data_IF_319367590918
#
_entry.id   IF_319367590918
#
_cell.length_a   1.000
_cell.length_b   1.000
_cell.length_c   1.000
_cell.angle_alpha   90.00
_cell.angle_beta   90.00
_cell.angle_gamma   90.00
#
_symmetry.space_group_name_H-M   'P 1'
#
loop_
_entity.id
_entity.type
_entity.pdbx_description
1 polymer ?
#
# COMPACT_ATOMS: atom_id res chain seq x y z
N UNK A 1 -12.78 3.60 2.20
CA UNK A 1 -13.58 3.72 3.47
C UNK A 1 -14.14 2.59 4.50
N UNK A 2 -15.04 1.39 3.84
CA UNK A 2 -15.07 0.52 3.88
C UNK A 2 -14.49 -0.83 4.76
N UNK A 3 -12.85 -0.32 4.22
CA UNK A 3 -11.83 -1.75 4.17
C UNK A 3 -11.19 -1.08 6.31
N UNK A 4 -10.77 0.13 5.91
CA UNK A 4 -11.06 0.41 7.56
C UNK A 4 -11.96 -0.09 8.44
N UNK A 5 -13.21 0.58 8.17
CA UNK A 5 -14.18 0.21 9.15
C UNK A 5 -14.27 -1.70 9.68
N UNK A 6 -13.83 -2.67 8.81
CA UNK A 6 -13.74 -3.64 9.11
C UNK A 6 -12.30 -4.08 9.89
N UNK A 7 -11.44 -2.94 10.09
CA UNK A 7 -10.03 -3.64 10.75
C UNK A 7 -10.86 -3.21 12.40
N UNK A 8 -10.93 -1.83 12.19
CA UNK A 8 -11.66 -1.26 13.55
C UNK A 8 -12.71 -2.10 13.94
N UNK A 9 -13.90 -2.60 13.39
CA UNK A 9 -14.64 -3.93 14.25
C UNK A 9 -13.87 -5.30 14.95
N UNK A 10 -12.54 -5.53 13.59
CA UNK A 10 -11.62 -6.94 14.20
C UNK A 10 -10.97 -6.36 15.12
N UNK A 11 -10.83 -5.36 15.36
CA UNK A 11 -9.91 -4.93 16.54
C UNK A 11 -10.50 -4.60 17.85
N UNK A 12 -11.80 -4.31 17.61
CA UNK A 12 -12.94 -4.00 18.64
C UNK A 12 -13.11 -5.70 19.39
N UNK A 13 -13.90 -6.42 18.35
CA UNK A 13 -14.81 -7.85 18.77
C UNK A 13 -13.94 -8.92 18.10
N UNK A 14 -13.01 -9.07 17.53
CA UNK A 14 -12.38 -10.23 16.94
C UNK A 14 -11.32 -10.71 18.24
N UNK A 15 -10.99 -10.24 19.51
CA UNK A 15 -10.23 -11.17 20.47
C UNK A 15 -10.78 -12.44 21.03
N UNK A 16 -11.89 -12.63 21.74
CA UNK A 16 -12.87 -13.66 22.22
C UNK A 16 -13.00 -14.70 20.86
N UNK A 17 -13.58 -14.49 19.69
CA UNK A 17 -13.37 -15.44 18.64
C UNK A 17 -12.43 -15.87 18.47
N UNK A 18 -11.12 -15.42 18.26
CA UNK A 18 -9.97 -15.80 18.00
C UNK A 18 -9.44 -16.52 18.90
N UNK A 19 -9.14 -15.95 20.39
CA UNK A 19 -9.04 -16.65 21.60
C UNK A 19 -9.60 -18.19 21.38
N UNK A 20 -11.00 -18.56 21.38
CA UNK A 20 -11.48 -19.74 21.66
C UNK A 20 -11.38 -20.32 20.48
N UNK A 21 -10.89 -20.39 18.91
CA UNK A 21 -10.84 -20.41 18.44
C UNK A 21 -8.98 -21.67 18.06
N UNK A 22 -8.40 -20.60 19.07
CA UNK A 22 -6.70 -20.95 19.00
C UNK A 22 -6.80 -22.18 20.74
N UNK A 23 -7.89 -21.84 21.53
CA UNK A 23 -7.74 -22.67 22.68
C UNK A 23 -8.07 -24.14 21.99
N UNK A 24 -9.13 -24.36 20.97
CA UNK A 24 -9.38 -25.58 20.46
C UNK A 24 -8.27 -26.21 19.82
N UNK A 25 -7.50 -25.31 18.87
CA UNK A 25 -6.65 -26.00 18.19
C UNK A 25 -5.72 -25.87 19.03
N UNK A 26 -5.52 -25.61 20.00
CA UNK A 26 -3.90 -25.56 21.29
C UNK A 26 -4.70 -27.13 21.94
N UNK A 27 -6.13 -27.48 21.99
CA UNK A 27 -6.07 -28.72 22.79
C UNK A 27 -6.72 -29.75 21.87
N UNK A 28 -6.48 -30.09 20.78
CA UNK A 28 -6.77 -30.93 19.49
C UNK A 28 -4.84 -31.66 19.60
N UNK A 29 -5.06 -33.04 19.61
CA UNK A 29 -4.01 -33.75 19.86
C UNK A 29 -3.15 -34.23 18.38
N UNK A 30 -3.47 -33.03 17.60
CA UNK A 30 -2.90 -33.28 16.62
C UNK A 30 -1.50 -32.57 15.96
N UNK A 31 -0.27 -33.01 15.83
CA UNK A 31 0.72 -32.81 15.59
C UNK A 31 1.24 -32.46 14.21
N UNK A 32 2.09 -30.97 13.89
CA UNK A 32 2.74 -30.87 15.10
C UNK A 32 1.40 -29.56 15.97
N UNK A 33 1.93 -29.16 17.11
CA UNK A 33 1.07 -28.06 17.74
C UNK A 33 1.84 -26.55 17.51
N UNK A 34 0.61 -25.90 17.67
CA UNK A 34 0.44 -24.57 17.11
C UNK A 34 1.90 -24.13 18.15
N UNK A 35 2.51 -23.34 17.77
CA UNK A 35 3.66 -22.57 18.81
C UNK A 35 3.85 -21.26 18.71
N UNK A 36 3.37 -20.62 17.53
CA UNK A 36 3.36 -19.12 17.36
C UNK A 36 2.15 -18.68 16.63
N UNK A 37 1.87 -17.32 17.13
CA UNK A 37 0.97 -17.16 16.52
C UNK A 37 1.36 -15.92 15.79
N UNK A 38 1.33 -15.35 14.15
CA UNK A 38 1.56 -14.90 12.88
C UNK A 38 0.70 -14.14 12.44
N UNK A 39 0.44 -13.15 12.74
CA UNK A 39 -0.58 -11.66 12.33
C UNK A 39 -0.27 -10.72 11.79
N UNK A 40 -1.26 -10.38 11.06
CA UNK A 40 -0.51 -8.73 10.29
C UNK A 40 -0.80 -7.51 11.69
N UNK A 41 0.07 -6.73 11.22
CA UNK A 41 -0.04 -5.67 12.32
C UNK A 41 -1.02 -5.08 12.45
N UNK A 42 -1.95 -4.67 11.72
CA UNK A 42 -3.39 -4.20 11.64
C UNK A 42 -4.10 -5.02 12.39
N UNK A 43 -3.55 -6.17 13.06
CA UNK A 43 -4.40 -6.35 14.05
C UNK A 43 -4.20 -6.97 15.61
N UNK A 44 -3.66 -5.72 15.80
CA UNK A 44 -3.08 -5.14 16.99
C UNK A 44 -3.87 -6.32 18.32
N UNK A 45 -5.00 -6.32 17.98
CA UNK A 45 -5.72 -7.21 19.40
C UNK A 45 -5.23 -8.20 19.88
N UNK A 46 -4.53 -9.21 18.70
CA UNK A 46 -3.92 -10.62 18.77
C UNK A 46 -2.81 -10.58 19.65
N UNK A 47 -1.97 -9.29 20.05
CA UNK A 47 -1.15 -9.44 20.90
C UNK A 47 -1.52 -9.98 22.68
N UNK A 48 -2.54 -9.29 22.87
CA UNK A 48 -3.15 -9.92 24.14
C UNK A 48 -3.82 -11.43 24.15
N UNK A 49 -4.36 -11.74 23.29
CA UNK A 49 -4.78 -13.08 23.08
C UNK A 49 -4.04 -14.02 22.70
N UNK A 50 -2.45 -13.29 22.22
CA UNK A 50 -1.19 -14.28 22.41
C UNK A 50 -0.85 -14.38 24.05
N UNK A 51 -0.55 -13.36 24.33
CA UNK A 51 -0.03 -13.31 26.00
C UNK A 51 -0.96 -14.33 26.88
N UNK A 52 -2.65 -14.39 26.69
CA UNK A 52 -3.16 -14.87 27.33
C UNK A 52 -3.28 -16.26 27.32
N UNK A 53 -3.03 -16.89 26.19
CA UNK A 53 -2.52 -18.23 25.44
C UNK A 53 -1.28 -18.68 26.09
N UNK A 54 -0.46 -17.99 26.13
CA UNK A 54 1.28 -17.85 26.18
C UNK A 54 2.08 -18.74 25.12
N UNK A 55 1.59 -18.07 24.04
CA UNK A 55 2.04 -17.71 22.96
C UNK A 55 3.20 -17.19 22.08
N UNK A 56 4.34 -17.27 21.52
CA UNK A 56 4.62 -16.17 21.37
C UNK A 56 4.10 -15.15 20.07
N UNK A 57 4.12 -13.71 19.51
CA UNK A 57 3.46 -13.70 18.18
C UNK A 57 4.47 -13.07 17.79
N UNK A 58 4.56 -13.20 16.42
CA UNK A 58 5.19 -12.63 15.41
C UNK A 58 4.46 -12.01 14.48
N UNK A 59 5.01 -10.38 14.21
CA UNK A 59 4.19 -9.82 13.33
C UNK A 59 4.55 -9.46 11.91
N UNK A 60 4.01 -9.45 11.42
CA UNK A 60 3.98 -9.24 9.34
C UNK A 60 3.68 -7.92 9.31
N UNK A 61 4.69 -7.00 9.05
CA UNK A 61 4.63 -5.26 8.68
C UNK A 61 4.68 -5.46 6.76
N UNK A 62 3.54 -5.19 7.10
CA UNK A 62 3.45 -5.02 5.09
C UNK A 62 3.50 -4.29 4.41
N UNK A 63 3.83 -2.84 4.88
CA UNK A 63 4.49 -1.80 4.28
C UNK A 63 5.95 -2.11 4.34
N UNK A 64 6.59 -0.57 4.18
CA UNK A 64 8.09 -0.12 4.59
C UNK A 64 8.78 0.20 5.90
N UNK A 65 10.10 -0.36 5.92
CA UNK A 65 10.13 0.21 7.54
C UNK A 65 10.22 1.63 7.48
N UNK A 66 10.42 2.07 6.61
CA UNK A 66 10.24 3.94 6.73
C UNK A 66 9.02 4.10 6.92
N UNK A 67 7.89 3.58 6.64
CA UNK A 67 6.35 3.97 6.73
C UNK A 67 6.52 3.52 8.01
N UNK A 68 7.24 2.44 9.19
CA UNK A 68 6.33 1.81 10.29
C UNK A 68 7.46 3.02 11.09
N UNK A 69 8.44 3.51 10.80
CA UNK A 69 9.11 5.09 11.75
C UNK A 69 8.23 5.97 12.07
N UNK A 70 7.54 6.88 10.42
CA UNK A 70 6.95 8.06 10.22
C UNK A 70 5.68 7.66 11.53
N UNK A 71 4.99 6.13 11.60
CA UNK A 71 3.59 5.27 12.33
C UNK A 71 4.33 5.53 13.28
N UNK A 72 5.33 5.23 13.92
CA UNK A 72 5.97 5.55 15.67
C UNK A 72 6.27 6.92 15.71
N UNK A 73 6.25 7.85 15.13
CA UNK A 73 6.42 9.02 15.05
C UNK A 73 4.93 10.05 15.24
N UNK A 74 4.02 9.73 14.84
CA UNK A 74 2.61 10.15 14.53
C UNK A 74 2.85 11.19 15.73
N UNK A 75 2.85 10.87 17.38
CA UNK A 75 2.92 11.75 18.30
C UNK A 75 3.41 12.47 18.27
N UNK A 76 4.63 12.55 18.30
CA UNK A 76 5.31 13.89 17.55
C UNK A 76 5.37 14.29 16.47
N UNK A 77 4.79 14.03 15.62
CA UNK A 77 4.33 15.00 14.57
C UNK A 77 3.06 15.86 14.73
N UNK A 78 2.14 14.84 15.48
CA UNK A 78 1.39 15.77 16.38
C UNK A 78 1.83 16.84 17.21
N UNK A 79 2.84 16.38 17.88
CA UNK A 79 3.07 17.74 19.01
C UNK A 79 3.74 18.92 18.33
N UNK A 80 4.78 18.69 17.66
CA UNK A 80 5.32 19.86 16.38
C UNK A 80 3.92 20.59 15.54
N UNK A 81 2.65 19.66 15.34
CA UNK A 81 1.79 20.32 15.10
C UNK A 81 1.60 20.37 13.15
N UNK A 82 2.28 19.20 12.92
CA UNK A 82 1.80 19.03 11.34
C UNK A 82 0.92 18.54 10.83
N UNK A 83 -0.17 17.91 12.02
CA UNK A 83 -1.59 17.53 11.89
C UNK A 83 -2.75 18.50 11.93
N UNK A 84 -2.68 19.81 12.77
CA UNK A 84 -2.90 21.23 12.97
C UNK A 84 -3.67 21.93 11.64
N UNK A 85 -2.70 21.44 10.87
CA UNK A 85 -2.49 21.98 9.11
C UNK A 85 -4.05 21.10 8.20
N UNK A 86 -4.37 19.81 8.69
CA UNK A 86 -5.23 19.61 8.08
C UNK A 86 -6.87 19.89 8.09
N UNK A 87 -6.92 20.58 9.12
CA UNK A 87 -8.68 20.69 9.50
C UNK A 87 -8.46 22.30 8.54
N UNK A 88 -7.76 22.89 8.23
CA UNK A 88 -7.88 24.29 7.42
C UNK A 88 -7.82 23.96 6.21
N UNK A 89 -7.39 22.89 5.24
CA UNK A 89 -7.38 21.97 4.19
C UNK A 89 -8.38 22.21 3.98
N UNK A 90 -9.58 22.38 3.09
CA UNK A 90 -10.70 22.25 2.29
C UNK A 90 -9.82 21.02 1.55
N UNK A 91 -11.35 20.11 1.19
CA UNK A 91 -10.85 18.62 0.48
C UNK A 91 -10.91 18.91 -1.15
N UNK A 92 -9.77 19.55 -1.77
CA UNK A 92 -9.12 19.00 -2.88
C UNK A 92 -8.20 18.53 -3.10
N UNK A 93 -7.13 18.68 -2.31
CA UNK A 93 -5.98 17.89 -2.12
C UNK A 93 -6.23 16.19 -1.82
N UNK A 94 -6.68 15.73 -1.60
CA UNK A 94 -6.56 14.36 -1.49
C UNK A 94 -7.78 13.77 -2.68
N UNK A 95 -7.54 14.29 -4.23
CA UNK A 95 -7.91 13.69 -5.36
C UNK A 95 -6.81 12.77 -5.92
N UNK A 96 -5.60 12.86 -5.30
CA UNK A 96 -4.83 12.10 -5.44
C UNK A 96 -4.14 12.36 -7.27
N UNK A 97 -4.43 13.55 -7.91
CA UNK A 97 -4.00 13.77 -9.44
C UNK A 97 -3.67 15.18 -10.01
N UNK A 98 -3.93 15.80 -8.85
CA UNK A 98 -3.51 17.72 -8.91
C UNK A 98 -4.16 18.72 -8.47
N UNK A 99 -3.53 19.45 -8.13
CA UNK A 99 -3.62 21.11 -7.27
C UNK A 99 -5.03 21.89 -8.27
N UNK A 100 -5.94 21.65 -8.47
CA UNK A 100 -6.67 21.88 -9.11
C UNK A 100 -8.06 22.76 -7.87
N UNK A 101 -7.51 23.87 -7.99
CA UNK A 101 -8.29 25.13 -7.04
C UNK A 101 -8.03 25.29 -5.93
N UNK A 102 -6.68 25.84 -5.37
CA UNK A 102 -6.56 26.97 -4.69
C UNK A 102 -6.85 28.16 -4.92
N UNK A 103 -7.55 28.56 -3.91
CA UNK A 103 -8.25 30.06 -3.89
C UNK A 103 -7.27 31.04 -3.83
N UNK A 104 -6.66 32.02 -4.42
CA UNK A 104 -5.97 33.15 -4.30
C UNK A 104 -5.19 33.57 -2.75
N UNK A 105 -5.90 33.37 -1.76
CA UNK A 105 -5.77 33.61 -0.65
C UNK A 105 -4.62 32.61 0.57
N UNK A 106 -4.56 31.65 -0.30
CA UNK A 106 -3.84 30.24 0.34
C UNK A 106 -2.48 30.10 -0.16
N UNK A 107 -1.85 31.11 -1.28
CA UNK A 107 -0.35 31.72 -1.21
C UNK A 107 0.55 31.13 0.17
N UNK A 108 0.24 31.23 1.08
CA UNK A 108 1.04 31.31 2.35
C UNK A 108 0.88 29.61 2.83
N UNK A 109 0.27 29.18 2.14
CA UNK A 109 -0.28 27.69 2.88
C UNK A 109 0.56 26.84 2.36
N UNK A 110 0.16 27.20 0.86
CA UNK A 110 1.08 26.12 -0.54
C UNK A 110 2.23 26.55 -0.28
N UNK A 111 3.15 27.18 0.74
CA UNK A 111 4.43 27.43 0.69
C UNK A 111 4.50 26.22 2.10
N UNK A 112 3.67 26.50 3.27
CA UNK A 112 3.98 25.63 4.15
C UNK A 112 3.85 23.92 3.71
N UNK A 113 3.35 23.57 2.83
CA UNK A 113 2.74 22.23 2.16
C UNK A 113 4.41 21.83 1.48
N UNK A 114 4.83 22.50 0.83
CA UNK A 114 6.51 22.16 -0.11
C UNK A 114 7.62 22.29 0.95
N UNK A 115 7.23 22.47 2.12
CA UNK A 115 8.39 22.58 3.51
C UNK A 115 9.11 21.24 3.81
N UNK A 116 10.07 21.33 3.74
CA UNK A 116 10.46 20.21 4.91
C UNK A 116 10.34 19.49 5.79
N UNK A 117 10.00 17.92 6.07
CA UNK A 117 10.09 17.83 7.78
C UNK A 117 11.34 17.78 8.26
N UNK A 118 11.33 18.52 9.64
CA UNK A 118 12.70 18.90 10.04
C UNK A 118 13.22 17.19 10.81
N UNK A 119 12.32 16.42 10.89
CA UNK A 119 12.99 14.87 11.75
C UNK A 119 12.69 13.89 10.46
N UNK A 120 12.05 14.43 9.11
CA UNK A 120 12.18 13.05 8.12
C UNK A 120 12.62 14.08 7.09
N UNK A 121 13.90 14.38 6.68
CA UNK A 121 13.68 15.68 5.64
C UNK A 121 13.42 15.07 4.08
N UNK A 122 13.62 13.78 3.54
CA UNK A 122 12.75 13.39 2.45
C UNK A 122 11.17 13.35 2.32
N UNK A 123 10.55 13.71 3.37
CA UNK A 123 9.06 13.96 3.11
C UNK A 123 9.24 15.38 3.23
N UNK A 124 7.83 16.18 2.55
CA UNK A 124 7.28 17.60 2.72
C UNK A 124 6.09 17.49 4.13
N UNK A 125 5.61 18.71 4.58
CA UNK A 125 4.47 18.85 5.26
C UNK A 125 3.09 17.52 4.32
N UNK A 126 3.19 18.39 3.52
CA UNK A 126 1.73 17.61 2.57
C UNK A 126 1.99 16.14 2.47
N UNK A 127 3.14 14.94 2.72
CA UNK A 127 3.43 14.08 2.50
C UNK A 127 2.49 13.44 4.32
N UNK A 128 3.36 14.03 4.64
CA UNK A 128 3.00 14.02 6.35
C UNK A 128 0.65 14.03 6.55
N UNK A 129 0.54 15.33 6.21
CA UNK A 129 -0.81 15.24 6.27
C UNK A 129 -1.47 13.91 4.86
N UNK A 130 -0.99 13.98 4.26
CA UNK A 130 -1.53 12.62 3.16
C UNK A 130 -1.81 11.26 4.02
N UNK A 131 -1.39 11.06 4.58
CA UNK A 131 -1.15 9.62 5.69
C UNK A 131 -2.47 10.12 6.48
N UNK A 132 -3.34 10.96 6.46
CA UNK A 132 -4.70 11.09 6.96
C UNK A 132 -5.23 10.76 8.13
N UNK A 133 -4.51 11.59 8.54
CA UNK A 133 -4.50 11.72 10.21
C UNK A 133 -5.87 12.61 10.85
N UNK A 134 -6.78 12.27 11.15
CA UNK A 134 -7.74 13.45 11.89
C UNK A 134 -7.63 13.41 13.23
N UNK A 135 -7.29 13.99 14.11
CA UNK A 135 -7.46 14.08 15.55
C UNK A 135 -8.62 13.52 16.26
N UNK A 136 -10.06 13.11 15.22
CA UNK A 136 -10.95 13.04 15.78
C UNK A 136 -12.05 11.42 15.15
N UNK A 137 -10.76 10.87 13.91
CA UNK A 137 -11.12 10.03 13.03
C UNK A 137 -11.06 8.53 14.19
N UNK A 138 -10.60 8.24 15.03
CA UNK A 138 -9.68 6.95 15.39
C UNK A 138 -8.58 6.38 14.67
N UNK A 139 -7.93 6.62 13.56
CA UNK A 139 -6.75 6.24 12.77
C UNK A 139 -5.64 6.28 13.78
N UNK A 140 -5.63 7.80 14.19
CA UNK A 140 -4.29 8.06 15.21
C UNK A 140 -4.41 6.66 16.05
N UNK A 141 -5.68 6.39 16.79
CA UNK A 141 -5.52 4.95 18.03
C UNK A 141 -5.07 4.14 17.39
N UNK A 142 -5.60 3.50 16.26
CA UNK A 142 -5.20 2.29 15.24
C UNK A 142 -4.16 1.95 15.42
N UNK A 143 -3.04 3.39 14.98
CA UNK A 143 -1.42 3.03 14.15
C UNK A 143 -0.69 3.33 15.35
N UNK A 144 -1.46 4.29 16.31
CA UNK A 144 -0.64 3.72 17.84
C UNK A 144 -0.43 2.74 18.66
N UNK A 145 -1.77 1.97 18.41
CA UNK A 145 -2.19 0.98 18.81
C UNK A 145 -1.28 -0.53 18.33
N UNK A 146 -1.26 -0.46 16.63
CA UNK A 146 -0.60 -1.41 15.56
C UNK A 146 1.08 -0.68 16.18
N UNK A 147 1.63 0.37 16.66
CA UNK A 147 3.19 0.71 16.58
C UNK A 147 3.10 -0.52 17.96
N UNK A 148 2.59 -0.06 19.05
CA UNK A 148 2.79 -0.55 20.21
C UNK A 148 2.76 -1.82 20.59
N UNK A 149 1.54 -2.50 19.63
CA UNK A 149 1.95 -3.97 20.23
C UNK A 149 2.68 -4.79 19.19
N UNK A 150 3.09 -4.11 18.05
CA UNK A 150 4.65 -4.69 16.80
C UNK A 150 5.81 -4.14 17.93
N UNK A 151 5.67 -3.47 18.75
CA UNK A 151 7.02 -3.21 19.69
C UNK A 151 6.77 -4.74 20.65
N UNK A 152 5.84 -4.76 21.40
CA UNK A 152 5.61 -5.76 22.43
C UNK A 152 5.34 -7.34 21.79
N UNK A 153 5.83 -7.82 19.91
CA UNK A 153 5.74 -8.69 19.93
C UNK A 153 6.79 -9.54 20.17
N UNK A 154 6.61 -11.10 19.98
CA UNK A 154 8.10 -11.79 20.38
C UNK A 154 9.05 -11.20 18.66
N UNK A 155 8.61 -11.01 17.59
CA UNK A 155 9.54 -9.94 16.27
C UNK A 155 8.67 -9.71 15.36
N UNK A 156 9.35 -9.29 14.29
CA UNK A 156 8.75 -8.90 13.34
C UNK A 156 8.88 -9.02 12.33
N UNK A 157 8.20 -9.39 10.95
CA UNK A 157 8.66 -9.99 9.81
C UNK A 157 8.10 -8.64 8.64
N UNK A 158 9.37 -8.25 7.85
CA UNK A 158 9.14 -7.46 6.68
C UNK A 158 9.14 -7.75 5.55
N UNK A 159 8.31 -7.27 4.52
CA UNK A 159 8.11 -7.44 3.78
C UNK A 159 9.29 -6.69 2.98
N UNK A 160 10.21 -6.71 3.11
CA UNK A 160 11.75 -5.62 2.74
C UNK A 160 12.95 -6.70 2.47
N UNK A 161 14.29 -5.41 2.41
CA UNK A 161 15.17 -6.02 2.40
C UNK A 161 16.66 -5.13 2.53
N UNK A 162 17.70 -5.60 2.74
CA UNK A 162 18.49 -4.70 3.96
C UNK A 162 19.56 -3.82 2.72
N UNK A 163 19.48 -3.87 1.73
CA UNK A 163 20.19 -3.05 0.79
C UNK A 163 18.98 -1.61 -0.01
N UNK A 164 16.99 -2.62 0.60
CA UNK A 164 16.67 -1.09 0.24
C UNK A 164 16.88 -0.03 0.89
N UNK A 165 16.73 -0.95 2.45
CA UNK A 165 16.02 0.06 4.11
C UNK A 165 17.23 0.26 4.24
N UNK A 166 18.72 -0.04 4.60
CA UNK A 166 19.61 -0.38 5.41
C UNK A 166 19.30 0.40 7.29
N UNK A 167 19.40 1.73 7.00
CA UNK A 167 19.14 2.72 7.85
C UNK A 167 17.76 2.42 8.69
N UNK A 168 16.81 2.70 7.83
CA UNK A 168 15.28 1.91 8.98
C UNK A 168 15.93 0.96 9.25
N UNK A 169 16.14 0.03 8.80
CA UNK A 169 16.59 -1.15 9.55
C UNK A 169 17.42 -1.02 11.02
N UNK A 170 18.11 -0.77 10.73
CA UNK A 170 19.30 -0.03 11.74
C UNK A 170 18.66 0.42 13.17
N UNK A 171 17.96 1.53 12.70
CA UNK A 171 17.10 2.39 13.27
C UNK A 171 15.99 1.58 14.28
N UNK A 172 15.30 0.75 13.74
CA UNK A 172 14.64 -0.34 14.35
C UNK A 172 14.92 -1.09 14.91
N UNK A 173 16.08 -1.94 14.80
CA UNK A 173 16.90 -2.77 15.63
C UNK A 173 17.11 -1.93 17.17
N UNK A 174 17.96 -1.00 16.97
CA UNK A 174 18.37 -0.23 18.25
C UNK A 174 17.15 -0.19 19.05
N UNK A 175 16.11 0.46 18.60
CA UNK A 175 14.65 0.91 19.59
C UNK A 175 13.73 -0.04 19.70
N UNK A 176 14.00 -1.16 19.04
CA UNK A 176 13.45 -2.59 19.44
C UNK A 176 13.98 -3.81 19.43
N UNK A 177 14.15 -4.42 20.79
CA UNK A 177 14.75 -5.78 21.09
C UNK A 177 14.42 -6.81 20.72
N UNK A 178 12.91 -6.88 19.40
CA UNK A 178 12.39 -7.83 18.81
C UNK A 178 13.37 -8.55 17.68
N UNK A 179 13.73 -9.37 17.37
CA UNK A 179 14.12 -9.74 16.28
C UNK A 179 13.88 -9.53 15.05
N UNK A 180 14.05 -8.71 14.18
CA UNK A 180 13.89 -8.44 12.73
C UNK A 180 14.07 -9.48 11.71
N UNK A 181 12.95 -9.86 10.89
CA UNK A 181 12.98 -10.94 10.04
C UNK A 181 12.83 -10.20 8.64
N UNK A 182 13.87 -10.41 7.96
CA UNK A 182 13.25 -9.69 6.19
C UNK A 182 12.96 -10.91 5.76
N UNK A 183 12.06 -10.55 4.84
CA UNK A 183 11.41 -11.45 3.95
C UNK A 183 11.23 -10.72 2.41
N UNK A 184 11.93 -11.31 1.18
CA UNK A 184 11.71 -10.58 0.22
C UNK A 184 10.85 -11.64 -0.43
N UNK A 185 9.58 -10.96 0.04
CA UNK A 185 8.08 -11.87 -1.01
C UNK A 185 8.04 -11.86 -2.01
N UNK A 186 8.19 -10.29 -3.01
CA UNK A 186 8.60 -10.46 -4.72
C UNK A 186 9.07 -11.57 -5.09
N UNK A 187 10.55 -11.76 -4.79
CA UNK A 187 11.79 -12.67 -5.28
C UNK A 187 11.67 -14.27 -4.41
N UNK A 188 11.06 -14.86 -3.38
CA UNK A 188 11.38 -15.97 -3.41
C UNK A 188 9.77 -16.58 -3.40
N UNK A 189 8.25 -15.78 -3.54
CA UNK A 189 7.48 -16.66 -3.53
C UNK A 189 6.93 -16.46 -4.89
N UNK A 190 7.00 -17.37 -5.53
CA UNK A 190 5.68 -16.88 -7.10
C UNK A 190 4.57 -17.40 -6.44
N UNK A 191 3.67 -17.25 -6.50
CA UNK A 191 2.49 -17.23 -5.70
C UNK A 191 1.90 -18.13 -6.24
N UNK A 192 1.28 -19.57 -6.54
CA UNK A 192 0.13 -20.42 -6.99
C UNK A 192 -0.64 -19.30 -5.94
N UNK A 193 -1.03 -18.19 -6.74
CA UNK A 193 -2.57 -17.32 -6.38
C UNK A 193 -3.00 -16.83 -5.40
N UNK A 194 -2.12 -15.70 -4.59
CA UNK A 194 -2.69 -14.65 -3.60
C UNK A 194 -3.64 -14.26 -4.26
N UNK A 195 -3.90 -14.06 -5.20
CA UNK A 195 -5.22 -12.99 -6.28
C UNK A 195 -6.49 -13.42 -5.64
N UNK A 196 -6.91 -12.77 -5.33
CA UNK A 196 -8.88 -12.78 -4.80
C UNK A 196 -9.20 -13.28 -6.34
N UNK A 197 -8.80 -12.65 -7.83
CA UNK A 197 -9.27 -12.16 -9.01
C UNK A 197 -7.82 -13.18 -9.56
N UNK A 198 -8.91 -13.85 -11.07
CA UNK A 198 -8.52 -14.83 -11.82
C UNK A 198 -7.78 -13.82 -12.69
N UNK A 199 -6.25 -14.13 -13.21
CA UNK A 199 -5.33 -13.82 -13.69
C UNK A 199 -5.11 -13.66 -14.78
N UNK A 200 -5.49 -12.60 -16.07
CA UNK A 200 -5.68 -12.79 -17.36
C UNK A 200 -4.18 -12.67 -18.03
N UNK A 201 -3.87 -14.09 -18.60
CA UNK A 201 -2.57 -14.26 -19.20
C UNK A 201 -3.06 -14.09 -20.68
N UNK A 202 -4.00 -13.53 -21.35
CA UNK A 202 -4.56 -13.80 -22.90
C UNK A 202 -3.40 -12.49 -23.69
N UNK A 203 -2.97 -11.48 -22.56
CA UNK A 203 -2.32 -10.85 -23.56
C UNK A 203 -1.19 -10.55 -23.71
N UNK A 204 -0.34 -11.72 -22.69
CA UNK A 204 1.06 -12.18 -23.44
C UNK A 204 1.63 -12.11 -24.59
N UNK A 205 1.08 -12.97 -25.41
CA UNK A 205 1.10 -13.01 -27.12
C UNK A 205 0.98 -11.90 -27.89
N UNK A 206 0.61 -10.62 -27.30
CA UNK A 206 0.74 -9.27 -27.80
C UNK A 206 1.89 -8.76 -27.18
N UNK A 207 2.24 -8.97 -25.70
CA UNK A 207 3.35 -8.30 -25.51
C UNK A 207 4.49 -9.10 -25.49
N UNK A 208 4.51 -10.29 -26.06
CA UNK A 208 5.90 -10.62 -26.76
C UNK A 208 5.97 -10.26 -28.12
N UNK A 209 5.40 -9.47 -28.62
CA UNK A 209 5.77 -8.76 -30.23
C UNK A 209 5.67 -7.30 -29.79
N UNK A 210 5.72 -6.78 -28.95
CA UNK A 210 6.26 -5.14 -28.39
C UNK A 210 8.06 -5.59 -28.59
N UNK A 211 8.48 -4.07 -28.71
CA UNK A 211 9.99 -3.97 -28.90
C UNK A 211 10.38 -3.84 -27.69
N UNK A 212 11.64 -3.67 -26.72
CA UNK A 212 12.49 -3.99 -25.63
C UNK A 212 12.25 -2.58 -24.84
N UNK A 213 11.76 -3.05 -23.74
CA UNK A 213 11.13 -1.33 -22.95
C UNK A 213 10.32 -0.33 -23.51
N UNK A 214 9.57 -0.94 -24.41
CA UNK A 214 8.38 -0.35 -25.20
C UNK A 214 6.85 0.27 -25.20
N UNK A 215 6.52 -0.73 -23.55
CA UNK A 215 5.24 -0.73 -22.75
C UNK A 215 5.45 -0.23 -21.86
N UNK A 216 4.04 0.63 -21.70
CA UNK A 216 4.25 1.21 -19.79
C UNK A 216 3.06 -0.07 -19.44
N UNK A 217 3.39 -0.17 -18.20
CA UNK A 217 2.49 -1.14 -17.46
C UNK A 217 1.88 -0.23 -16.54
N UNK A 218 0.71 -0.31 -16.30
CA UNK A 218 -0.60 0.53 -15.39
C UNK A 218 -1.54 0.03 -14.67
N UNK A 219 -0.87 -0.21 -13.24
CA UNK A 219 -1.94 -0.94 -12.15
C UNK A 219 -1.65 0.48 -10.65
N UNK A 220 -3.27 0.18 -10.27
CA UNK A 220 -3.58 1.21 -9.22
C UNK A 220 -4.01 0.18 -8.01
N UNK A 221 -3.67 -0.74 -8.23
CA UNK A 221 -3.61 -1.55 -7.01
C UNK A 221 -5.19 -2.73 -7.10
N UNK A 222 -5.19 -2.93 -5.47
CA UNK A 222 -6.58 -3.77 -5.57
C UNK A 222 -7.40 -2.82 -4.85
N UNK A 223 -7.31 -1.44 -4.48
CA UNK A 223 -8.13 -0.74 -3.53
C UNK A 223 -8.44 0.33 -4.11
N UNK A 224 -7.74 0.79 -4.73
CA UNK A 224 -7.71 2.61 -5.32
C UNK A 224 -8.93 3.00 -6.72
N UNK A 225 -9.43 3.81 -5.99
CA UNK A 225 -10.42 4.22 -7.23
C UNK A 225 -10.53 5.80 -7.88
N UNK A 226 -10.82 5.98 -8.82
CA UNK A 226 -10.65 7.60 -9.19
C UNK A 226 -11.84 7.55 -9.55
N UNK A 227 -12.43 8.90 -9.80
CA UNK A 227 -13.52 9.49 -10.68
C UNK A 227 -13.41 9.26 -11.57
N UNK A 228 -15.03 9.38 -12.68
CA UNK A 228 -14.88 9.11 -14.04
C UNK A 228 -13.90 10.40 -14.53
N UNK A 229 -14.24 11.65 -14.55
CA UNK A 229 -13.64 12.49 -15.12
C UNK A 229 -11.81 12.35 -15.45
N UNK A 230 -11.45 11.77 -13.62
CA UNK A 230 -9.89 11.83 -13.72
C UNK A 230 -9.47 10.42 -14.37
N UNK A 231 -10.18 9.48 -14.86
CA UNK A 231 -9.88 8.15 -15.62
C UNK A 231 -10.03 8.68 -16.93
N UNK A 232 -11.34 9.55 -17.13
CA UNK A 232 -11.40 9.95 -18.68
C UNK A 232 -9.56 10.63 -19.35
N UNK A 233 -9.01 11.50 -18.54
CA UNK A 233 -7.71 12.60 -18.65
C UNK A 233 -7.14 11.59 -18.60
N UNK A 234 -6.75 10.31 -17.71
CA UNK A 234 -5.62 9.15 -17.97
C UNK A 234 -5.85 8.68 -19.51
N UNK A 235 -6.81 7.97 -19.57
CA UNK A 235 -7.16 7.63 -20.99
C UNK A 235 -6.37 8.72 -22.15
N UNK A 236 -7.47 10.24 -21.78
CA UNK A 236 -6.87 10.94 -23.01
C UNK A 236 -4.99 10.75 -22.91
N UNK A 237 -4.99 10.89 -21.55
CA UNK A 237 -2.87 11.27 -21.65
C UNK A 237 -2.21 9.90 -22.10
N UNK A 238 -2.90 8.54 -22.04
CA UNK A 238 -1.72 7.38 -22.64
C UNK A 238 -2.51 7.58 -23.86
N UNK A 239 -4.01 7.87 -24.94
CA UNK A 239 -4.03 8.45 -26.78
C UNK A 239 -2.99 9.05 -26.82
N UNK A 240 -2.34 10.09 -26.13
CA UNK A 240 -1.90 11.21 -26.41
C UNK A 240 -0.11 11.05 -26.61
N UNK A 241 -0.10 10.21 -25.04
CA UNK A 241 1.46 10.12 -25.64
C UNK A 241 2.36 9.40 -26.99
N UNK A 242 0.86 8.29 -27.23
CA UNK A 242 1.52 7.52 -28.27
C UNK A 242 2.15 6.33 -27.86
N UNK A 243 2.13 5.84 -26.72
CA UNK A 243 3.22 4.99 -26.48
C UNK A 243 2.06 4.04 -26.58
N UNK A 244 3.13 2.48 -26.25
CA UNK A 244 2.27 1.45 -25.98
C UNK A 244 1.62 1.09 -24.02
N UNK A 245 0.65 0.21 -24.16
CA UNK A 245 0.32 0.23 -22.48
C UNK A 245 -0.32 -0.97 -22.53
N UNK A 246 0.19 -1.46 -21.25
CA UNK A 246 -0.77 -2.82 -20.84
C UNK A 246 -1.73 -2.31 -19.45
N UNK A 247 -3.25 -1.69 -19.33
CA UNK A 247 -3.39 -1.13 -18.17
C UNK A 247 -4.37 -2.13 -17.36
N UNK A 248 -4.31 -2.19 -15.91
CA UNK A 248 -5.11 -3.07 -15.49
C UNK A 248 -6.35 -2.01 -14.62
N UNK A 249 -7.10 -2.75 -15.14
CA UNK A 249 -8.93 -1.59 -15.16
C UNK A 249 -9.33 -2.84 -14.09
N UNK A 250 -9.83 -2.88 -12.71
CA UNK A 250 -10.42 -3.83 -12.14
C UNK A 250 -11.85 -3.43 -11.92
N UNK A 251 -13.21 -4.13 -11.53
CA UNK A 251 -14.06 -3.56 -11.36
C UNK A 251 -14.09 -2.69 -9.52
N UNK A 252 -14.74 -1.47 -9.99
CA UNK A 252 -14.40 -0.51 -8.81
C UNK A 252 -13.25 -0.20 -8.78
N UNK A 253 -12.63 -0.11 -9.90
CA UNK A 253 -11.63 1.15 -9.75
C UNK A 253 -12.30 2.60 -10.13
N UNK A 254 -13.13 2.94 -10.83
CA UNK A 254 -13.87 3.72 -11.64
C UNK A 254 -15.16 3.86 -10.55
N UNK A 255 -15.11 5.10 -9.88
CA UNK A 255 -16.27 4.97 -8.57
C UNK A 255 -17.72 5.05 -9.33
N UNK A 256 -18.00 4.41 -8.85
CA UNK A 256 -20.08 4.17 -9.07
C UNK A 256 -20.10 3.73 -10.73
N UNK A 257 -19.38 2.55 -11.00
CA UNK A 257 -19.55 1.91 -12.28
C UNK A 257 -19.21 0.74 -12.01
N UNK A 258 -19.55 -0.14 -12.63
CA UNK A 258 -19.37 -1.69 -12.62
C UNK A 258 -18.55 -2.41 -13.96
N UNK A 259 -18.04 -1.23 -14.23
CA UNK A 259 -16.99 -1.26 -15.99
C UNK A 259 -17.08 -2.67 -16.47
N UNK A 260 -17.51 -2.53 -17.32
CA UNK A 260 -17.56 -3.99 -18.27
C UNK A 260 -17.89 -3.16 -19.89
N UNK A 261 -17.70 -1.91 -19.91
CA UNK A 261 -18.06 -1.16 -21.10
C UNK A 261 -17.00 -1.46 -21.94
N UNK A 262 -17.04 -1.33 -23.43
CA UNK A 262 -15.83 -1.26 -23.89
C UNK A 262 -15.24 0.28 -23.61
N UNK A 263 -13.92 0.40 -23.86
CA UNK A 263 -13.55 1.97 -23.52
C UNK A 263 -13.80 2.56 -24.82
N UNK A 264 -13.63 3.70 -24.35
CA UNK A 264 -14.35 5.12 -25.45
C UNK A 264 -13.61 4.23 -26.55
N UNK A 265 -14.25 4.14 -28.11
CA UNK A 265 -13.81 4.15 -29.45
C UNK A 265 -12.25 4.71 -29.87
N UNK A 266 -12.05 5.43 -28.99
CA UNK A 266 -10.70 5.96 -28.99
C UNK A 266 -9.06 5.39 -28.89
N UNK A 267 -9.77 4.02 -28.21
CA UNK A 267 -8.69 2.90 -28.01
C UNK A 267 -8.23 2.42 -29.58
N UNK A 268 -6.84 2.51 -29.62
CA UNK A 268 -6.09 1.57 -30.74
C UNK A 268 -5.89 0.62 -30.39
N UNK A 269 -6.69 -0.82 -30.61
CA UNK A 269 -7.26 -2.39 -29.91
C UNK A 269 -5.02 -2.74 -30.58
N UNK A 270 -4.37 -1.87 -31.37
CA UNK A 270 -3.02 -2.51 -31.74
C UNK A 270 -1.68 -1.96 -30.76
N UNK A 271 -1.79 -0.79 -29.71
CA UNK A 271 -1.08 0.02 -29.01
C UNK A 271 -1.74 -0.38 -27.38
N UNK A 272 -2.59 -0.31 -27.15
CA UNK A 272 -3.43 -0.47 -26.03
C UNK A 272 -4.18 -1.87 -25.58
N UNK A 273 -3.52 -2.41 -24.27
CA UNK A 273 -4.32 -3.58 -23.70
C UNK A 273 -5.16 -3.03 -22.57
N UNK A 274 -6.73 -3.31 -22.56
CA UNK A 274 -7.15 -3.58 -21.26
C UNK A 274 -7.39 -4.60 -20.42
N UNK A 275 -6.91 -4.88 -19.48
CA UNK A 275 -7.36 -6.35 -18.78
C UNK A 275 -7.84 -6.28 -17.18
N UNK A 276 -8.68 -7.00 -16.83
CA UNK A 276 -9.16 -6.93 -15.14
C UNK A 276 -7.98 -6.92 -14.15
N UNK A 277 -7.25 -7.87 -14.17
CA UNK A 277 -6.48 -8.55 -14.05
C UNK A 277 -5.14 -8.81 -14.11
N UNK A 278 -4.29 -8.58 -14.03
CA UNK A 278 -3.11 -9.37 -14.40
C UNK A 278 -2.05 -10.08 -13.66
N UNK A 279 -1.20 -11.37 -14.22
CA UNK A 279 -0.07 -11.89 -13.46
C UNK A 279 1.04 -10.63 -12.57
N UNK A 280 0.91 -9.61 -12.26
CA UNK A 280 1.56 -8.29 -11.84
C UNK A 280 3.44 -8.49 -12.33
N UNK A 281 3.70 -9.66 -11.36
CA UNK A 281 5.25 -9.97 -11.28
C UNK A 281 5.66 -10.15 -12.44
N UNK A 282 5.12 -11.33 -13.19
CA UNK A 282 5.46 -11.88 -14.34
C UNK A 282 5.45 -10.74 -15.74
N UNK A 283 4.43 -9.72 -15.45
CA UNK A 283 4.47 -8.38 -16.34
C UNK A 283 5.82 -7.65 -16.24
N UNK A 284 6.05 -6.87 -15.57
CA UNK A 284 7.19 -6.79 -14.78
C UNK A 284 8.67 -6.84 -15.25
N UNK A 285 8.38 -8.50 -15.13
CA UNK A 285 9.82 -9.08 -15.47
C UNK A 285 9.64 -9.53 -17.03
N UNK A 286 8.87 -9.06 -17.69
CA UNK A 286 8.60 -8.79 -19.23
C UNK A 286 9.40 -7.76 -20.04
N UNK A 287 10.30 -8.17 -21.51
CA UNK A 287 11.77 -7.36 -21.56
C UNK A 287 10.95 -6.15 -22.46
N UNK A 288 9.87 -6.44 -22.76
CA UNK A 288 8.63 -4.89 -23.29
C UNK A 288 8.52 -4.24 -22.27
N UNK A 289 8.39 -4.43 -20.94
CA UNK A 289 7.83 -3.63 -20.22
C UNK A 289 9.10 -2.41 -19.82
N UNK A 290 8.80 -1.11 -20.38
CA UNK A 290 9.95 -0.08 -19.92
C UNK A 290 9.89 0.77 -19.04
N UNK A 291 8.37 1.00 -18.50
CA UNK A 291 7.73 1.81 -17.26
C UNK A 291 6.31 1.05 -16.68
N UNK A 292 6.21 1.49 -15.11
CA UNK A 292 5.33 1.21 -14.42
C UNK A 292 4.97 2.47 -14.31
N UNK A 293 3.76 2.48 -13.93
CA UNK A 293 2.39 3.74 -13.62
C UNK A 293 1.74 2.86 -12.33
N UNK A 294 1.98 3.49 -11.37
CA UNK A 294 1.32 2.79 -10.01
C UNK A 294 1.13 3.94 -9.11
N UNK A 295 0.03 3.46 -8.24
CA UNK A 295 -0.17 3.65 -7.36
C UNK A 295 1.03 3.98 -5.91
N UNK A 296 2.05 3.38 -6.07
CA UNK A 296 3.54 3.27 -4.85
C UNK A 296 3.17 2.48 -3.93
N UNK A 297 1.96 1.52 -3.66
CA UNK A 297 1.83 0.39 -3.02
C UNK A 297 2.83 0.14 -2.98
N UNK A 298 3.15 -0.49 -1.39
CA UNK A 298 4.41 -1.25 -1.24
C UNK A 298 5.14 -2.41 -1.68
N UNK A 299 3.69 -3.82 -2.55
CA UNK A 299 3.79 -4.93 -2.83
C UNK A 299 4.51 -4.52 -4.05
N UNK A 300 3.80 -3.85 -5.05
CA UNK A 300 3.91 -3.28 -5.92
C UNK A 300 5.39 -2.55 -6.18
N UNK A 301 5.89 -1.54 -5.90
CA UNK A 301 7.19 -0.86 -5.67
C UNK A 301 8.16 -2.26 -4.96
N UNK A 302 8.21 -3.11 -4.19
CA UNK A 302 8.99 -4.12 -4.21
C UNK A 302 9.26 -4.81 -5.58
N UNK A 303 7.97 -5.57 -6.06
CA UNK A 303 8.32 -5.69 -7.60
C UNK A 303 8.60 -5.19 -8.62
N UNK A 304 8.60 -3.87 -8.36
CA UNK A 304 8.80 -3.52 -9.89
C UNK A 304 10.70 -3.39 -9.72
N UNK A 305 10.97 -2.72 -7.97
CA UNK A 305 12.29 -2.66 -7.89
C UNK A 305 13.13 -4.15 -7.91
N UNK A 306 12.76 -5.06 -7.90
CA UNK A 306 13.31 -6.71 -8.11
C UNK A 306 13.21 -6.85 -9.90
N UNK A 307 12.63 -6.40 -10.38
CA UNK A 307 12.81 -6.44 -11.72
C UNK A 307 13.33 -5.21 -12.60
N UNK A 308 13.68 -3.89 -11.78
CA UNK A 308 14.64 -2.72 -12.71
C UNK A 308 13.73 -1.95 -13.10
N UNK A 309 12.46 -2.21 -13.46
CA UNK A 309 11.30 -1.38 -14.09
C UNK A 309 11.45 0.14 -13.09
N UNK A 310 11.34 0.98 -13.97
CA UNK A 310 11.39 2.59 -13.51
C UNK A 310 9.97 2.74 -13.27
N UNK A 311 9.35 3.86 -12.13
CA UNK A 311 7.95 4.00 -11.76
C UNK A 311 8.13 5.44 -11.98
N UNK A 312 6.63 5.55 -12.89
CA UNK A 312 5.66 6.51 -12.47
C UNK A 312 4.99 6.70 -11.47
N UNK A 313 5.03 7.20 -10.37
CA UNK A 313 4.44 7.10 -9.03
C UNK A 313 3.08 8.34 -9.40
N UNK A 314 1.97 8.03 -8.81
CA UNK A 314 0.80 8.80 -8.29
C UNK A 314 0.03 8.04 -7.30
N UNK A 315 0.63 8.44 -5.95
CA UNK A 315 -0.09 8.15 -4.76
C UNK A 315 -0.99 8.40 -4.48
N UNK A 316 -2.15 7.68 -4.05
CA UNK A 316 -3.39 8.01 -3.42
C UNK A 316 -3.55 8.50 -2.04
N UNK A 317 -3.65 6.99 -1.03
CA UNK A 317 -3.69 7.86 0.03
C UNK A 317 -2.78 6.15 1.09
N UNK A 318 -2.36 6.83 2.44
CA UNK A 318 -1.51 5.55 3.03
C UNK A 318 -0.34 5.87 3.26
N UNK A 319 0.75 4.92 3.20
CA UNK A 319 2.10 4.82 2.76
C UNK A 319 2.66 5.63 1.59
#
# INVERSE_FOLDING_TARGET
MRLFSRIILFNKCGADQLRHQLELELSAKHEPRVSCLITDASWHFTQSVADSLNLPRLVLWTSSQFCFLICASITLLDDLGYFNLSDNIATPLLDGLGYNNVPDNEHKLCFCLEEQVAEFPVLKVKDVIKFGFKKDDGMGDIISNMVKQTKASSGIIWNSFKELEQLQLETIRRDIPAPCLLIQFAKHFTTTSSSLLDHDRSFFPWLDQQPRNSVVYISFGSVAQVEEKHFIEMVHGLVDSKHSFLWVVRTGFVCGSTWLEPLPDVFPGERGRIVKWAPQQEVLGHEAIGAFWTHSGWNSTVESVCEGVPMICSPFWGD
#
